data_IF_920792110250
#
_entry.id   IF_920792110250
#
_cell.length_a   1.000
_cell.length_b   1.000
_cell.length_c   1.000
_cell.angle_alpha   90.00
_cell.angle_beta   90.00
_cell.angle_gamma   90.00
#
_symmetry.space_group_name_H-M   'P 1'
#
loop_
_entity.id
_entity.type
_entity.pdbx_description
1 polymer ?
#
# COMPACT_ATOMS: atom_id res chain seq x y z
N UNK A 1 21.23 2.95 -10.98
CA UNK A 1 21.68 1.79 -10.79
C UNK A 1 22.45 1.79 -9.12
N UNK A 2 22.11 1.23 -8.40
CA UNK A 2 22.91 0.88 -7.20
C UNK A 2 23.20 -0.60 -7.35
N UNK A 3 24.53 -1.18 -7.23
CA UNK A 3 25.12 -2.66 -7.49
C UNK A 3 24.74 -3.51 -6.24
N UNK A 4 24.75 -2.55 -4.80
CA UNK A 4 24.67 -3.63 -3.29
C UNK A 4 23.54 -4.51 -3.31
N UNK A 5 22.66 -3.64 -3.70
CA UNK A 5 21.34 -5.10 -3.43
C UNK A 5 21.22 -6.20 -4.12
N UNK A 6 21.28 -7.44 -3.55
CA UNK A 6 21.53 -8.61 -4.16
C UNK A 6 20.13 -8.58 -4.21
N UNK A 7 19.41 -8.20 -5.74
CA UNK A 7 17.51 -9.19 -5.81
C UNK A 7 17.85 -10.49 -5.88
N UNK A 8 17.16 -10.98 -4.43
CA UNK A 8 16.55 -12.41 -4.27
C UNK A 8 15.88 -13.29 -5.63
N UNK A 9 15.42 -14.48 -6.23
CA UNK A 9 15.11 -14.87 -6.69
C UNK A 9 13.44 -15.06 -6.57
N UNK A 10 12.29 -14.26 -6.34
CA UNK A 10 11.29 -14.69 -5.70
C UNK A 10 10.88 -15.90 -5.38
N UNK A 11 10.70 -16.74 -4.10
CA UNK A 11 10.62 -18.00 -3.67
C UNK A 11 9.51 -18.33 -3.75
N UNK A 12 8.38 -17.80 -3.57
CA UNK A 12 7.10 -18.30 -4.29
C UNK A 12 5.56 -17.17 -3.36
N UNK A 13 6.30 -16.01 -3.55
CA UNK A 13 4.77 -15.17 -3.43
C UNK A 13 4.90 -13.76 -3.88
N UNK A 14 3.53 -13.35 -3.67
CA UNK A 14 3.42 -11.86 -4.33
C UNK A 14 4.72 -10.57 -3.70
N UNK A 15 5.72 -10.71 -4.65
CA UNK A 15 6.76 -9.78 -4.32
C UNK A 15 6.12 -8.41 -5.32
N UNK A 16 6.84 -7.61 -4.95
CA UNK A 16 6.57 -6.09 -5.58
C UNK A 16 7.36 -5.55 -5.54
N UNK A 17 8.60 -4.87 -6.53
CA UNK A 17 9.45 -3.29 -6.40
C UNK A 17 9.15 -2.02 -5.98
N UNK A 18 9.79 -1.52 -4.84
CA UNK A 18 9.48 -0.45 -4.61
C UNK A 18 10.79 0.85 -5.09
N UNK A 19 10.10 1.73 -5.35
CA UNK A 19 10.78 2.68 -6.22
C UNK A 19 11.00 3.80 -5.64
N UNK A 20 11.77 5.01 -5.80
CA UNK A 20 11.93 6.00 -5.32
C UNK A 20 13.03 7.19 -6.49
N UNK A 21 12.98 8.47 -5.85
CA UNK A 21 13.30 9.29 -6.86
C UNK A 21 12.43 10.06 -7.30
N UNK A 22 12.95 11.36 -8.33
CA UNK A 22 12.01 11.74 -9.19
C UNK A 22 11.30 11.72 -10.26
N UNK A 23 9.70 11.79 -10.62
CA UNK A 23 9.32 11.23 -11.20
C UNK A 23 9.88 10.79 -12.41
N UNK A 24 11.02 11.53 -12.99
CA UNK A 24 11.63 11.45 -14.35
C UNK A 24 12.61 10.20 -14.46
N UNK A 25 12.82 9.90 -13.07
CA UNK A 25 14.15 9.15 -12.84
C UNK A 25 14.13 8.59 -11.71
N UNK A 26 13.15 7.53 -11.68
CA UNK A 26 12.63 6.89 -10.62
C UNK A 26 13.67 5.31 -10.42
N UNK A 27 14.46 5.22 -9.42
CA UNK A 27 15.28 3.68 -9.01
C UNK A 27 14.81 2.86 -8.29
N UNK A 28 14.49 1.45 -8.63
CA UNK A 28 14.54 0.23 -7.60
C UNK A 28 15.16 0.35 -6.65
N UNK A 29 14.63 0.64 -5.44
CA UNK A 29 15.47 1.16 -3.99
C UNK A 29 15.36 -0.35 -2.74
N UNK A 30 13.34 -0.75 -2.84
CA UNK A 30 13.45 -1.91 -2.22
C UNK A 30 12.92 -2.91 -2.76
N UNK A 31 12.45 -3.81 -2.27
CA UNK A 31 11.30 -5.13 -2.47
C UNK A 31 10.50 -5.69 -1.53
N UNK A 32 9.59 -5.52 -1.83
CA UNK A 32 8.61 -6.06 -0.63
C UNK A 32 8.28 -7.70 -1.19
N UNK A 33 8.32 -8.64 -0.11
CA UNK A 33 8.18 -9.91 -0.74
C UNK A 33 7.21 -10.48 0.58
N UNK A 34 6.28 -11.29 0.09
CA UNK A 34 5.23 -12.21 1.66
C UNK A 34 5.72 -13.94 0.90
N UNK A 35 6.50 -14.40 1.98
CA UNK A 35 7.15 -15.76 1.85
C UNK A 35 6.24 -16.31 3.23
N UNK A 36 5.61 -16.97 2.69
CA UNK A 36 4.76 -18.16 3.81
C UNK A 36 3.53 -17.10 4.63
N UNK A 37 3.48 -16.01 4.38
CA UNK A 37 2.09 -14.94 5.21
C UNK A 37 3.06 -14.27 6.12
N UNK A 38 4.45 -14.79 6.20
CA UNK A 38 5.31 -13.50 6.43
C UNK A 38 5.97 -12.18 5.25
N UNK A 39 5.55 -10.79 5.90
CA UNK A 39 5.92 -9.77 5.23
C UNK A 39 6.84 -9.17 5.32
N UNK A 40 7.91 -8.75 4.53
CA UNK A 40 9.18 -8.02 4.67
C UNK A 40 9.59 -7.11 3.83
N UNK A 41 10.04 -6.33 4.12
CA UNK A 41 10.47 -5.68 3.16
C UNK A 41 12.51 -5.25 2.96
N UNK A 42 13.28 -5.68 1.97
CA UNK A 42 14.67 -5.47 1.63
C UNK A 42 14.98 -4.54 1.12
N UNK A 43 15.46 -3.80 1.84
CA UNK A 43 16.25 -2.16 1.43
C UNK A 43 17.48 -1.76 2.17
N UNK A 44 18.69 -1.47 1.34
CA UNK A 44 20.00 -1.36 1.49
C UNK A 44 20.39 -2.22 2.19
N UNK A 45 20.36 -3.62 1.68
CA UNK A 45 21.02 -4.88 2.81
C UNK A 45 19.89 -5.61 4.12
N UNK A 46 19.21 -4.36 4.54
CA UNK A 46 18.10 -4.94 5.69
C UNK A 46 16.93 -5.46 5.22
N UNK A 47 16.74 -5.88 6.34
CA UNK A 47 15.13 -6.74 6.26
C UNK A 47 14.97 -6.36 7.54
N UNK A 48 13.30 -5.92 6.75
CA UNK A 48 12.54 -5.22 8.02
C UNK A 48 11.42 -6.20 7.85
N UNK A 49 10.62 -6.69 8.99
CA UNK A 49 9.89 -7.35 9.28
C UNK A 49 8.27 -6.73 9.22
N UNK A 50 7.39 -7.00 8.47
CA UNK A 50 6.07 -6.24 8.61
C UNK A 50 4.96 -6.76 9.13
N UNK A 51 4.07 -5.97 9.90
CA UNK A 51 2.74 -6.82 10.57
C UNK A 51 1.75 -5.32 10.23
N UNK A 52 0.70 -6.35 9.35
CA UNK A 52 -0.76 -5.79 9.08
C UNK A 52 -1.93 -6.89 9.79
N UNK A 53 -2.60 -6.45 10.32
CA UNK A 53 -3.70 -7.06 9.98
C UNK A 53 -4.93 -6.44 9.78
N UNK A 54 -5.94 -7.04 10.22
CA UNK A 54 -7.72 -6.44 9.31
C UNK A 54 -8.27 -5.03 10.18
N UNK A 55 -7.47 -5.26 11.32
CA UNK A 55 -7.37 -3.56 11.88
C UNK A 55 -6.77 -2.43 11.26
N UNK A 56 -6.74 -1.28 12.26
CA UNK A 56 -6.56 -0.12 12.06
C UNK A 56 -5.38 0.30 11.80
N UNK A 57 -4.36 -0.76 12.48
CA UNK A 57 -2.92 -0.31 12.95
C UNK A 57 -1.90 -0.93 11.66
N UNK A 58 -0.81 -0.91 11.22
CA UNK A 58 0.41 -1.27 10.62
C UNK A 58 1.52 -1.32 11.20
N UNK A 59 2.69 -2.06 11.37
CA UNK A 59 3.90 -1.42 11.79
C UNK A 59 4.69 -2.54 11.06
N UNK A 60 6.35 -2.10 11.33
CA UNK A 60 7.37 -2.15 10.32
C UNK A 60 8.40 -2.22 11.82
N UNK A 61 9.03 -3.17 11.70
CA UNK A 61 10.35 -3.43 13.06
C UNK A 61 11.54 -3.31 11.94
N UNK A 62 12.12 -2.20 11.84
CA UNK A 62 13.14 -1.44 11.28
C UNK A 62 14.27 -1.74 12.34
N UNK A 63 15.93 -1.54 11.79
CA UNK A 63 17.14 -1.58 12.85
C UNK A 63 17.04 -0.43 13.09
N UNK A 64 16.30 0.53 13.29
CA UNK A 64 16.12 1.94 13.82
C UNK A 64 15.21 1.43 15.19
N UNK A 65 14.03 1.36 14.80
CA UNK A 65 12.71 1.00 15.98
C UNK A 65 11.51 0.33 14.89
N UNK A 66 10.37 0.31 15.60
CA UNK A 66 9.08 0.02 15.42
C UNK A 66 8.66 1.33 14.66
N UNK A 67 8.19 1.26 13.69
CA UNK A 67 7.40 2.37 12.83
C UNK A 67 6.26 1.88 12.81
N UNK A 68 4.91 2.64 12.86
CA UNK A 68 3.79 2.45 12.74
C UNK A 68 3.12 3.22 11.92
N UNK A 69 1.79 2.78 11.59
CA UNK A 69 0.49 3.56 11.02
C UNK A 69 -0.50 3.30 11.75
N UNK A 70 -1.15 4.52 12.07
CA UNK A 70 -3.25 4.23 13.11
C UNK A 70 -3.75 5.04 11.72
N UNK A 71 -4.95 4.13 11.35
CA UNK A 71 -6.04 4.99 10.52
C UNK A 71 -7.05 5.48 11.60
N UNK A 72 -7.56 6.74 11.34
CA UNK A 72 -8.76 6.96 11.87
C UNK A 72 -9.96 6.15 12.24
N UNK A 73 -10.53 5.47 11.61
CA UNK A 73 -11.42 4.36 11.90
C UNK A 73 -11.00 2.97 12.17
N UNK A 74 -12.20 1.99 12.18
CA UNK A 74 -12.30 0.62 12.72
C UNK A 74 -11.37 -0.24 11.94
N UNK A 75 -11.20 0.20 10.49
CA UNK A 75 -10.28 -0.80 9.75
C UNK A 75 -9.41 0.23 8.92
N UNK A 76 -7.88 -0.22 8.15
CA UNK A 76 -7.80 -0.13 7.16
C UNK A 76 -8.51 0.58 6.22
N UNK A 77 -9.71 0.05 5.88
CA UNK A 77 -10.37 -0.14 4.63
C UNK A 77 -11.51 1.45 4.42
N UNK A 78 -11.70 1.29 5.62
CA UNK A 78 -12.59 2.28 6.11
C UNK A 78 -12.50 3.75 6.51
N UNK A 79 -10.71 4.09 6.76
CA UNK A 79 -10.06 4.97 7.48
C UNK A 79 -10.24 6.11 6.10
N UNK A 80 -10.52 7.43 6.28
CA UNK A 80 -9.58 8.11 5.68
C UNK A 80 -8.13 9.29 5.58
N UNK A 81 -7.96 9.31 6.60
CA UNK A 81 -6.63 9.69 7.45
C UNK A 81 -6.06 8.74 8.09
N UNK A 82 -4.21 8.69 8.02
CA UNK A 82 -3.77 7.53 7.88
C UNK A 82 -2.87 8.21 8.77
N UNK A 83 -2.20 8.22 9.84
CA UNK A 83 -1.18 8.76 10.95
C UNK A 83 0.37 7.94 10.93
N UNK A 84 0.96 8.66 10.51
CA UNK A 84 2.23 7.62 10.37
C UNK A 84 3.28 8.35 11.56
N UNK A 85 4.40 7.09 11.67
CA UNK A 85 5.04 7.61 12.87
C UNK A 85 6.40 6.80 12.22
N UNK A 86 7.16 7.29 11.62
CA UNK A 86 8.44 6.96 10.94
C UNK A 86 9.69 7.14 11.35
N UNK A 87 10.57 6.46 12.60
CA UNK A 87 11.68 6.57 13.29
C UNK A 87 11.43 8.11 13.93
N UNK A 88 12.13 9.52 13.36
CA UNK A 88 11.65 10.94 13.98
C UNK A 88 10.83 11.53 12.85
N UNK A 89 9.82 11.51 11.93
CA UNK A 89 9.24 11.86 11.48
C UNK A 89 7.81 11.35 11.63
N UNK A 90 6.87 12.45 11.80
CA UNK A 90 5.51 12.07 11.90
C UNK A 90 4.84 12.59 10.52
N UNK A 91 3.83 12.38 9.76
CA UNK A 91 3.07 12.53 8.97
C UNK A 91 1.72 11.89 8.61
N UNK A 92 1.01 12.61 8.12
CA UNK A 92 -0.27 12.06 7.66
C UNK A 92 -0.52 11.80 6.32
N UNK A 93 -1.29 10.35 5.92
CA UNK A 93 -1.92 10.41 4.73
C UNK A 93 -3.20 10.44 4.73
N UNK A 94 -3.95 11.53 3.74
CA UNK A 94 -5.15 11.79 3.72
C UNK A 94 -5.81 11.46 2.38
N UNK A 95 -7.26 10.68 2.62
CA UNK A 95 -7.68 10.04 1.29
C UNK A 95 -8.69 11.30 0.51
N UNK A 96 -8.38 12.03 -0.52
CA UNK A 96 -9.48 13.09 -1.36
C UNK A 96 -10.59 12.54 -1.87
N UNK A 97 -9.85 10.89 -2.16
CA UNK A 97 -11.27 10.17 -2.76
C UNK A 97 -10.75 8.54 -2.54
N UNK A 98 -11.60 7.80 -3.19
CA UNK A 98 -11.40 6.47 -3.30
C UNK A 98 -10.09 5.82 -3.35
N UNK A 99 -9.52 6.48 -4.46
CA UNK A 99 -8.31 6.03 -5.28
C UNK A 99 -6.88 6.70 -5.44
N UNK A 100 -7.55 8.27 -4.78
CA UNK A 100 -6.34 9.39 -4.85
C UNK A 100 -6.33 9.71 -3.19
N UNK A 101 -5.21 10.15 -2.83
CA UNK A 101 -4.26 10.43 -1.57
C UNK A 101 -3.25 11.43 -1.58
N UNK A 102 -3.16 12.17 -0.10
CA UNK A 102 -2.01 13.04 -0.44
C UNK A 102 -1.37 12.41 0.68
N UNK A 103 -0.57 12.99 0.79
CA UNK A 103 1.01 12.85 2.18
C UNK A 103 0.91 14.37 2.20
N UNK A 104 0.63 15.05 3.98
CA UNK A 104 0.91 15.85 4.57
C UNK A 104 1.88 15.83 6.15
N UNK A 105 3.03 16.63 5.84
CA UNK A 105 3.78 16.82 6.69
C UNK A 105 3.69 18.10 7.26
N UNK A 106 3.22 18.27 8.16
CA UNK A 106 3.32 19.54 9.44
C UNK A 106 2.58 20.99 8.50
N UNK A 107 1.34 19.92 8.06
CA UNK A 107 0.37 20.66 6.86
C UNK A 107 0.84 21.33 5.77
N UNK A 108 2.30 20.87 5.12
CA UNK A 108 2.22 21.03 3.80
C UNK A 108 2.11 19.99 3.22
N UNK A 109 1.92 20.00 1.66
CA UNK A 109 1.46 19.15 0.72
C UNK A 109 2.97 18.34 0.53
N UNK A 110 3.82 17.08 0.59
CA UNK A 110 4.72 16.29 0.72
C UNK A 110 4.42 15.27 0.00
N UNK A 111 3.69 15.22 -1.05
CA UNK A 111 3.24 13.74 -1.85
C UNK A 111 1.41 13.72 -2.31
N UNK A 112 1.61 12.82 -3.24
CA UNK A 112 0.62 12.49 -3.44
C UNK A 112 0.48 10.76 -3.96
N UNK A 113 -0.47 9.94 -4.27
CA UNK A 113 -0.40 8.85 -4.60
C UNK A 113 -1.81 8.33 -5.44
N UNK A 114 -1.90 7.82 -6.69
CA UNK A 114 -3.38 7.38 -6.86
C UNK A 114 -3.35 6.63 -7.67
N UNK A 115 -4.28 5.25 -7.89
CA UNK A 115 -4.47 3.88 -8.40
C UNK A 115 -5.23 4.18 -9.40
N UNK A 116 -6.30 5.40 -10.23
CA UNK A 116 -7.02 5.53 -11.20
C UNK A 116 -6.40 5.34 -12.65
N UNK A 117 -4.66 5.20 -13.03
CA UNK A 117 -4.34 5.13 -14.59
C UNK A 117 -3.95 3.79 -14.47
N UNK A 118 -3.13 3.23 -13.68
CA UNK A 118 -1.95 2.46 -12.91
C UNK A 118 -2.31 0.92 -12.34
N UNK A 119 -3.57 0.86 -11.94
CA UNK A 119 -3.95 0.14 -11.00
C UNK A 119 -2.80 0.01 -9.73
N UNK A 120 -2.89 -1.49 -8.75
CA UNK A 120 -2.01 -1.76 -7.78
C UNK A 120 -0.82 -2.26 -8.52
N UNK A 121 -0.69 -2.85 -9.35
CA UNK A 121 0.70 -3.34 -10.05
C UNK A 121 1.76 -2.12 -10.14
N UNK A 122 1.82 -1.05 -10.85
CA UNK A 122 2.03 0.19 -10.81
C UNK A 122 2.11 1.67 -9.96
N UNK A 123 1.52 1.56 -8.84
CA UNK A 123 1.54 2.33 -7.69
C UNK A 123 2.66 2.88 -7.09
N UNK A 124 2.53 3.94 -7.55
CA UNK A 124 4.02 5.04 -7.05
C UNK A 124 3.71 6.27 -6.40
N UNK A 125 4.58 6.49 -5.42
CA UNK A 125 4.57 7.40 -4.55
C UNK A 125 5.24 8.25 -5.18
N UNK A 126 4.59 9.96 -5.51
CA UNK A 126 5.30 11.11 -6.05
C UNK A 126 5.61 11.92 -4.65
N UNK A 127 6.41 12.01 -4.00
CA UNK A 127 6.91 12.71 -3.01
C UNK A 127 7.04 14.32 -3.78
N UNK A 128 6.86 15.17 -3.00
CA UNK A 128 7.07 16.68 -3.58
C UNK A 128 7.41 17.33 -2.32
N UNK A 129 8.22 18.31 -2.77
CA UNK A 129 8.34 19.67 -1.76
C UNK A 129 9.02 18.96 -0.32
N UNK A 130 8.71 18.72 0.92
CA UNK A 130 9.07 18.49 2.26
C UNK A 130 9.37 17.01 1.78
N UNK A 131 8.46 16.22 1.11
CA UNK A 131 8.67 14.86 1.21
C UNK A 131 9.61 14.39 0.31
N UNK A 132 10.50 15.30 -0.36
CA UNK A 132 11.67 15.06 -1.32
C UNK A 132 12.87 14.98 -0.29
N UNK A 133 12.83 15.80 0.82
CA UNK A 133 14.17 15.76 1.40
C UNK A 133 13.78 14.54 2.76
N UNK A 134 12.82 13.67 2.64
CA UNK A 134 12.83 12.25 3.59
C UNK A 134 13.78 11.76 3.01
N UNK A 135 14.18 11.08 4.23
CA UNK A 135 15.30 9.46 4.17
C UNK A 135 14.66 8.68 3.64
N UNK A 136 15.14 7.80 2.31
CA UNK A 136 14.89 7.48 1.54
C UNK A 136 14.73 5.88 2.36
N UNK A 137 14.65 5.56 3.92
CA UNK A 137 13.94 4.60 4.49
C UNK A 137 12.85 4.93 4.68
N UNK A 138 12.47 6.19 5.14
CA UNK A 138 10.74 6.78 5.36
C UNK A 138 10.14 6.83 4.32
N UNK A 139 10.82 6.93 2.88
CA UNK A 139 9.81 6.52 1.53
C UNK A 139 9.77 5.50 1.39
N UNK A 140 10.74 4.53 1.59
CA UNK A 140 10.22 3.15 1.30
C UNK A 140 9.30 2.65 2.62
N UNK A 141 9.06 2.81 3.41
CA UNK A 141 7.79 3.19 4.22
C UNK A 141 6.86 3.15 3.95
N UNK A 142 6.76 4.53 3.55
CA UNK A 142 5.74 5.29 3.20
C UNK A 142 5.28 4.60 2.35
N UNK A 143 5.85 4.02 1.20
CA UNK A 143 5.54 3.32 -0.26
C UNK A 143 4.70 2.03 0.19
N UNK A 144 5.05 0.97 1.32
CA UNK A 144 4.74 0.31 1.82
C UNK A 144 3.07 0.31 2.42
N UNK A 145 3.19 1.71 3.04
CA UNK A 145 1.67 1.99 4.01
C UNK A 145 0.51 2.84 2.00
N UNK A 146 1.43 3.06 1.52
CA UNK A 146 0.05 3.43 0.21
C UNK A 146 -0.05 2.58 0.11
N UNK A 147 0.24 1.72 -0.65
CA UNK A 147 0.26 0.05 -1.10
C UNK A 147 -1.32 -0.47 -0.24
N UNK A 148 -0.90 -0.73 1.21
CA UNK A 148 -2.03 -0.99 2.30
C UNK A 148 -2.83 -0.58 2.03
N UNK A 149 -3.06 0.48 2.26
CA UNK A 149 -3.90 1.87 2.04
C UNK A 149 -4.72 1.45 0.68
N UNK A 150 -4.46 1.26 -0.17
CA UNK A 150 -5.18 0.89 -1.33
C UNK A 150 -5.38 -0.58 -1.90
N UNK A 151 -4.64 -1.72 -1.14
CA UNK A 151 -4.91 -3.13 -1.09
C UNK A 151 -6.27 -3.32 -0.45
N UNK A 152 -6.50 -2.63 0.60
CA UNK A 152 -7.55 -3.00 1.63
C UNK A 152 -9.16 -2.27 1.50
N UNK A 153 -8.99 -1.44 0.27
CA UNK A 153 -9.77 -0.58 -0.60
C UNK A 153 -10.46 -1.33 -1.58
N UNK A 154 -9.51 -2.02 -1.87
CA UNK A 154 -9.89 -3.14 -3.50
C UNK A 154 -10.59 -4.13 -3.30
N UNK A 155 -10.24 -4.64 -2.01
CA UNK A 155 -10.81 -6.45 -1.39
C UNK A 155 -12.20 -6.01 -1.00
N UNK A 156 -12.71 -5.06 -0.66
CA UNK A 156 -14.45 -4.88 -0.03
C UNK A 156 -15.45 -4.60 -1.16
N UNK A 157 -15.47 -4.44 -2.79
CA UNK A 157 -16.37 -4.80 -3.52
C UNK A 157 -16.66 -5.98 -3.88
N UNK A 158 -15.83 -7.06 -3.84
CA UNK A 158 -15.64 -8.03 -5.15
C UNK A 158 -16.79 -9.06 -4.62
N UNK A 159 -16.84 -9.09 -3.27
CA UNK A 159 -18.11 -9.83 -2.72
C UNK A 159 -19.29 -9.78 -2.77
N UNK A 160 -20.42 -8.82 -2.72
CA UNK A 160 -20.94 -8.21 -3.61
C UNK A 160 -21.25 -8.83 -4.68
N UNK A 161 -20.44 -8.35 -5.49
CA UNK A 161 -20.80 -8.78 -7.11
C UNK A 161 -21.27 -10.41 -7.16
N UNK A 162 -20.05 -11.08 -6.51
CA UNK A 162 -20.06 -12.70 -6.33
C UNK A 162 -21.77 -12.90 -5.99
N UNK A 163 -22.11 -12.55 -4.99
CA UNK A 163 -23.90 -12.73 -4.52
C UNK A 163 -24.87 -12.37 -5.47
N UNK A 164 -24.39 -11.06 -5.86
CA UNK A 164 -25.05 -10.86 -6.91
C UNK A 164 -25.17 -11.88 -8.20
N UNK A 165 -23.90 -12.16 -8.51
CA UNK A 165 -23.62 -13.40 -10.16
C UNK A 165 -24.70 -14.46 -9.33
N UNK A 166 -24.32 -14.91 -8.71
CA UNK A 166 -24.60 -16.12 -7.93
C UNK A 166 -26.63 -16.26 -7.82
N UNK A 167 -26.92 -15.25 -7.19
CA UNK A 167 -28.75 -14.73 -7.10
C UNK A 167 -29.19 -14.37 -8.55
N UNK A 168 -28.30 -14.40 -9.63
CA UNK A 168 -28.91 -14.33 -11.13
C UNK A 168 -28.84 -15.60 -11.48
N UNK A 169 -28.45 -16.90 -11.38
CA UNK A 169 -28.18 -18.21 -11.70
C UNK A 169 -29.57 -18.84 -11.74
N UNK A 170 -30.05 -18.78 -10.36
CA UNK A 170 -31.74 -19.58 -10.30
C UNK A 170 -32.63 -18.65 -10.95
N UNK A 171 -32.81 -16.97 -11.12
CA UNK A 171 -33.28 -16.07 -12.46
C UNK A 171 -33.37 -16.28 -13.46
N UNK A 172 -31.87 -17.24 -14.05
CA UNK A 172 -32.32 -17.12 -15.46
C UNK A 172 -32.60 -18.57 -15.78
N UNK A 173 -32.59 -19.85 -14.62
CA UNK A 173 -32.97 -20.89 -14.52
C UNK A 173 -34.89 -21.01 -14.70
N UNK A 174 -35.30 -20.04 -13.87
CA UNK A 174 -36.77 -19.27 -14.00
C UNK A 174 -37.05 -19.21 -14.92
N UNK A 175 -37.15 -18.34 -16.09
CA UNK A 175 -37.13 -17.33 -16.92
C UNK A 175 -36.81 -18.28 -18.13
N UNK A 176 -35.60 -19.71 -17.93
CA UNK A 176 -35.30 -20.56 -19.08
C UNK A 176 -36.80 -21.66 -19.15
N UNK A 177 -36.76 -21.96 -17.60
CA UNK A 177 -38.72 -22.56 -17.27
C UNK A 177 -39.68 -21.88 -17.81
N UNK A 178 -39.57 -20.90 -18.34
CA UNK A 178 -41.10 -19.98 -18.44
C UNK A 178 -41.45 -19.57 -17.05
N UNK A 179 -41.34 -20.39 -16.03
CA UNK A 179 -42.00 -19.82 -14.68
C UNK A 179 -42.36 -18.16 -14.39
N UNK A 180 -41.59 -17.21 -15.41
CA UNK A 180 -41.83 -16.03 -15.06
C UNK A 180 -41.20 -15.36 -16.77
#
# INVERSE_FOLDING_TARGET
>A
MNGDIRWGLPSDGHTFPIYAGPANDMDRIAEFADERGVTHIRFGGDTWSLQSDKGPMASAQTGTGKWTVEGDADTFARSKSYFLRADRHEFTITAETKNRFVIDIDGEKAGQFSSENRGLRNLHVEFEGPGEKLPLDVQVFTSWVARLCMESRVVSNTWMWTLALVACIPLIILVWLGAI
#
